data_IF_772725767904
#
_entry.id   IF_772725767904
#
_cell.length_a   1.000
_cell.length_b   1.000
_cell.length_c   1.000
_cell.angle_alpha   90.00
_cell.angle_beta   90.00
_cell.angle_gamma   90.00
#
_symmetry.space_group_name_H-M   'P 1'
#
loop_
_entity.id
_entity.type
_entity.pdbx_description
1 polymer ?
#
# COMPACT_ATOMS: atom_id res chain seq x y z
N UNK A 1 -13.59 8.16 24.65
CA UNK A 1 -12.22 8.40 24.13
C UNK A 1 -11.51 9.24 24.90
N UNK A 2 -10.46 8.47 25.79
CA UNK A 2 -9.23 9.17 25.89
C UNK A 2 -8.12 9.80 25.01
N UNK A 3 -7.61 11.08 25.22
CA UNK A 3 -6.47 11.29 24.53
C UNK A 3 -5.72 10.60 23.73
N UNK A 4 -5.49 9.47 24.38
CA UNK A 4 -4.25 8.24 24.34
C UNK A 4 -5.35 7.74 23.31
N UNK A 5 -6.46 6.92 23.39
CA UNK A 5 -7.06 6.25 22.38
C UNK A 5 -7.43 7.37 21.45
N UNK A 6 -7.10 8.73 21.16
CA UNK A 6 -6.93 9.60 20.13
C UNK A 6 -6.10 9.28 19.04
N UNK A 7 -4.69 9.10 19.86
CA UNK A 7 -3.31 8.95 19.58
C UNK A 7 -2.53 8.16 18.59
N UNK A 8 -3.26 6.68 18.71
CA UNK A 8 -2.85 5.27 18.55
C UNK A 8 -4.30 4.86 17.34
N UNK A 9 -4.66 6.07 16.91
CA UNK A 9 -5.88 5.50 15.81
C UNK A 9 -4.68 6.33 14.86
N UNK A 10 -4.60 7.49 14.71
CA UNK A 10 -4.25 8.25 13.55
C UNK A 10 -3.56 7.59 12.59
N UNK A 11 -2.08 6.45 13.09
CA UNK A 11 -1.32 6.11 11.91
C UNK A 11 -2.23 4.99 11.09
N UNK A 12 -3.33 4.15 11.88
CA UNK A 12 -3.84 3.55 10.96
C UNK A 12 -4.81 4.15 10.53
N UNK A 13 -5.65 5.03 10.71
CA UNK A 13 -6.66 5.86 9.79
C UNK A 13 -6.44 6.55 8.46
N UNK A 14 -4.78 6.74 8.68
CA UNK A 14 -3.90 7.65 7.60
C UNK A 14 -3.98 6.39 6.49
N UNK A 15 -3.19 5.37 6.64
CA UNK A 15 -3.40 4.53 6.07
C UNK A 15 -4.61 3.73 5.64
N UNK A 16 -5.52 3.50 6.10
CA UNK A 16 -6.94 3.47 5.78
C UNK A 16 -7.49 4.64 4.92
N UNK A 17 -7.46 5.82 5.32
CA UNK A 17 -7.88 6.71 4.15
C UNK A 17 -6.96 6.65 2.51
N UNK A 18 -5.76 6.74 3.20
CA UNK A 18 -4.72 6.09 1.78
C UNK A 18 -5.26 4.98 0.66
N UNK A 19 -5.59 3.63 1.33
CA UNK A 19 -6.04 2.74 0.53
C UNK A 19 -7.75 2.75 0.27
N UNK A 20 -8.38 3.47 0.90
CA UNK A 20 -9.77 4.17 0.20
C UNK A 20 -9.71 4.83 -0.66
N UNK A 21 -8.67 5.64 -0.93
CA UNK A 21 -8.46 6.53 -1.92
C UNK A 21 -7.88 5.70 -3.30
N UNK A 22 -6.69 5.07 -2.95
CA UNK A 22 -6.73 4.40 -3.88
C UNK A 22 -7.07 3.19 -4.47
N UNK A 23 -8.48 2.41 -3.76
CA UNK A 23 -9.56 1.77 -4.25
C UNK A 23 -10.28 2.41 -5.30
N UNK A 24 -11.14 3.95 -5.18
CA UNK A 24 -11.02 4.59 -6.00
C UNK A 24 -10.64 4.79 -8.06
N UNK A 25 -9.55 4.39 -7.46
CA UNK A 25 -8.53 4.29 -8.88
C UNK A 25 -9.02 2.90 -9.43
N UNK A 26 -9.49 1.64 -8.91
CA UNK A 26 -9.79 0.52 -9.16
C UNK A 26 -11.45 0.83 -10.01
N UNK A 27 -12.06 1.51 -9.49
CA UNK A 27 -13.55 1.92 -9.58
C UNK A 27 -13.66 2.84 -11.10
N UNK A 28 -12.40 3.55 -11.23
CA UNK A 28 -12.31 4.91 -12.31
C UNK A 28 -13.24 4.35 -13.53
N UNK A 29 -13.09 3.17 -14.09
CA UNK A 29 -13.81 2.68 -15.21
C UNK A 29 -15.35 2.75 -14.96
N UNK A 30 -15.70 2.35 -14.02
CA UNK A 30 -17.21 1.97 -13.65
C UNK A 30 -17.62 3.42 -13.35
N UNK A 31 -17.04 3.89 -12.35
CA UNK A 31 -17.54 5.32 -11.80
C UNK A 31 -17.89 6.01 -13.18
N UNK A 32 -16.79 6.28 -14.13
CA UNK A 32 -16.85 6.74 -15.57
C UNK A 32 -18.33 6.61 -16.48
N UNK A 33 -18.13 5.17 -16.54
CA UNK A 33 -18.94 4.74 -17.23
C UNK A 33 -20.68 4.98 -16.93
N UNK A 34 -20.65 4.85 -15.44
CA UNK A 34 -21.73 4.89 -14.33
C UNK A 34 -22.40 6.94 -14.69
N UNK A 35 -21.43 7.90 -15.08
CA UNK A 35 -21.80 9.12 -14.99
C UNK A 35 -22.17 9.60 -16.12
N UNK A 36 -21.38 8.42 -17.16
CA UNK A 36 -21.96 8.66 -18.89
C UNK A 36 -23.11 8.38 -19.31
N UNK A 37 -23.36 7.07 -18.29
CA UNK A 37 -24.87 6.31 -18.76
C UNK A 37 -25.98 7.62 -18.41
N UNK A 38 -25.78 7.81 -16.97
CA UNK A 38 -26.84 8.78 -16.60
C UNK A 38 -26.71 10.16 -17.32
N UNK A 39 -25.67 10.51 -17.62
CA UNK A 39 -26.04 11.81 -18.62
C UNK A 39 -26.40 11.66 -19.57
N UNK A 40 -26.20 10.47 -20.58
CA UNK A 40 -26.59 10.16 -21.98
C UNK A 40 -27.95 9.77 -22.26
N UNK A 41 -28.55 8.71 -21.20
CA UNK A 41 -29.91 8.66 -20.75
C UNK A 41 -30.40 9.81 -20.53
N UNK A 42 -30.22 10.89 -19.76
CA UNK A 42 -31.10 11.74 -19.82
C UNK A 42 -31.49 12.64 -21.41
N UNK A 43 -29.93 13.04 -21.87
CA UNK A 43 -29.77 13.07 -23.07
C UNK A 43 -30.83 12.29 -24.15
N UNK A 44 -30.60 11.37 -24.12
CA UNK A 44 -31.03 10.45 -25.22
C UNK A 44 -32.76 10.58 -24.87
N UNK A 45 -33.64 10.77 -23.99
CA UNK A 45 -34.52 10.52 -23.04
C UNK A 45 -35.06 12.14 -23.78
N UNK A 46 -34.79 13.31 -23.92
CA UNK A 46 -34.80 14.34 -24.35
C UNK A 46 -34.84 14.24 -25.86
N UNK A 47 -33.93 14.13 -26.54
CA UNK A 47 -33.68 13.81 -27.35
C UNK A 47 -35.08 13.08 -28.56
N UNK A 48 -35.57 11.84 -27.93
CA UNK A 48 -36.34 10.83 -28.51
C UNK A 48 -37.94 12.20 -28.37
N UNK A 49 -37.88 12.35 -27.16
CA UNK A 49 -39.24 13.31 -26.93
C UNK A 49 -39.07 14.81 -28.10
N UNK A 50 -37.89 15.40 -28.23
CA UNK A 50 -37.99 16.42 -29.21
C UNK A 50 -38.03 15.69 -30.87
N UNK A 51 -38.29 14.64 -30.77
CA UNK A 51 -38.43 13.71 -32.32
C UNK A 51 -37.03 13.91 -32.67
N UNK A 52 -35.71 13.60 -32.22
CA UNK A 52 -34.63 13.41 -32.53
C UNK A 52 -33.82 11.97 -32.45
N UNK A 53 -34.43 10.47 -33.62
CA UNK A 53 -33.94 9.32 -33.01
C UNK A 53 -32.48 8.72 -33.00
N UNK A 54 -32.37 9.85 -34.40
CA UNK A 54 -30.51 9.80 -34.50
C UNK A 54 -29.53 10.49 -33.45
N UNK A 55 -29.83 11.23 -32.54
CA UNK A 55 -29.45 11.77 -31.33
C UNK A 55 -29.57 10.42 -30.08
N UNK A 56 -30.81 9.98 -30.09
CA UNK A 56 -31.00 9.27 -29.41
C UNK A 56 -29.88 7.98 -29.53
N UNK A 57 -29.88 7.48 -30.80
CA UNK A 57 -28.45 6.41 -31.56
C UNK A 57 -27.30 6.55 -31.01
N UNK A 58 -27.13 7.96 -31.33
CA UNK A 58 -25.79 8.65 -30.69
C UNK A 58 -25.33 8.59 -29.24
N UNK A 59 -26.60 8.60 -28.28
CA UNK A 59 -26.42 8.73 -27.19
C UNK A 59 -25.95 7.30 -26.74
N UNK A 60 -26.80 6.15 -27.27
CA UNK A 60 -26.32 4.72 -27.09
C UNK A 60 -25.08 4.41 -27.55
N UNK A 61 -24.88 5.07 -28.56
CA UNK A 61 -23.44 4.44 -29.25
C UNK A 61 -22.40 5.02 -27.96
N UNK A 62 -22.11 6.24 -27.59
CA UNK A 62 -21.70 6.29 -26.23
C UNK A 62 -21.30 5.97 -25.38
N UNK A 63 -22.76 5.58 -24.20
CA UNK A 63 -22.66 4.99 -23.80
C UNK A 63 -21.90 3.30 -24.21
N UNK A 64 -22.19 2.53 -24.96
CA UNK A 64 -21.59 1.59 -25.48
C UNK A 64 -20.61 1.57 -25.49
N UNK A 65 -19.50 2.75 -26.41
CA UNK A 65 -18.06 2.81 -26.35
C UNK A 65 -17.88 3.03 -25.03
N UNK A 66 -17.84 4.11 -24.23
CA UNK A 66 -17.40 3.97 -22.70
C UNK A 66 -17.16 3.10 -22.01
N UNK A 67 -18.45 2.02 -21.93
CA UNK A 67 -18.60 0.62 -21.12
C UNK A 67 -17.40 -0.45 -21.52
N UNK A 68 -16.93 0.01 -23.37
CA UNK A 68 -15.91 -0.89 -23.70
C UNK A 68 -14.60 -0.57 -23.12
N UNK A 69 -14.48 0.95 -22.70
CA UNK A 69 -13.57 1.78 -23.25
C UNK A 69 -12.04 0.35 -22.47
N UNK A 70 -12.00 0.01 -21.25
CA UNK A 70 -11.42 -1.10 -20.97
C UNK A 70 -10.65 -2.14 -21.99
N UNK A 71 -11.88 -2.35 -22.89
CA UNK A 71 -11.45 -3.05 -24.31
C UNK A 71 -10.28 -2.81 -25.43
N UNK A 72 -9.84 -1.32 -25.11
CA UNK A 72 -9.50 -0.69 -26.35
C UNK A 72 -7.53 -0.83 -25.64
N UNK A 73 -6.60 -1.10 -26.43
CA UNK A 73 -5.99 -0.92 -26.10
C UNK A 73 -4.72 0.24 -25.40
N UNK A 74 -4.93 1.34 -26.55
CA UNK A 74 -4.89 2.82 -25.89
C UNK A 74 -5.26 3.05 -24.36
N UNK A 75 -6.16 2.09 -24.09
CA UNK A 75 -6.81 2.44 -22.98
C UNK A 75 -6.00 1.60 -21.64
N UNK A 76 -5.96 -0.21 -22.00
CA UNK A 76 -5.48 -0.74 -21.47
C UNK A 76 -3.69 -0.87 -20.99
N UNK A 77 -2.97 0.49 -21.30
CA UNK A 77 -2.05 0.28 -21.20
C UNK A 77 -1.77 1.77 -19.69
N UNK A 78 -2.44 2.76 -19.52
CA UNK A 78 -3.45 3.42 -18.72
C UNK A 78 -3.60 2.75 -17.46
N UNK A 79 -4.53 2.04 -17.77
CA UNK A 79 -5.04 1.51 -16.72
C UNK A 79 -3.98 0.42 -15.97
N UNK A 80 -3.42 -0.10 -16.63
CA UNK A 80 -2.46 -1.07 -15.59
C UNK A 80 -1.49 -0.44 -14.59
N UNK A 81 -0.89 0.56 -15.28
CA UNK A 81 -0.11 1.74 -14.79
C UNK A 81 -0.80 2.54 -13.52
N UNK A 82 -2.07 2.98 -13.54
CA UNK A 82 -3.01 3.18 -12.63
C UNK A 82 -2.67 2.23 -11.47
N UNK A 83 -3.39 0.72 -11.94
CA UNK A 83 -3.40 -0.30 -10.93
C UNK A 83 -2.15 -0.44 -10.13
N UNK A 84 -1.21 -0.20 -10.84
CA UNK A 84 -0.28 -0.01 -10.41
C UNK A 84 0.99 0.73 -9.52
N UNK A 85 0.44 1.99 -9.85
CA UNK A 85 0.69 3.04 -8.84
C UNK A 85 -0.48 3.11 -7.24
N UNK A 86 -1.53 2.17 -7.57
CA UNK A 86 -2.28 1.98 -6.01
C UNK A 86 -1.26 0.88 -5.46
N UNK A 87 -0.86 -0.19 -6.15
CA UNK A 87 -0.67 -1.00 -5.21
C UNK A 87 0.64 -0.39 -4.69
N UNK A 88 1.25 0.47 -5.40
CA UNK A 88 3.17 1.49 -4.99
C UNK A 88 2.54 2.26 -3.44
N UNK A 89 1.15 2.77 -3.87
CA UNK A 89 0.68 3.63 -2.80
C UNK A 89 0.62 3.21 -1.57
N UNK A 90 -0.31 1.76 -1.52
CA UNK A 90 -0.84 0.89 -0.39
C UNK A 90 0.03 0.21 0.49
N UNK A 91 1.38 -0.01 -0.74
CA UNK A 91 2.71 -0.56 0.10
C UNK A 91 3.36 0.35 0.55
N UNK A 92 3.96 1.74 -0.08
CA UNK A 92 3.97 2.71 0.89
C UNK A 92 3.17 3.34 1.93
N UNK A 93 2.03 3.44 1.59
CA UNK A 93 1.84 3.84 3.13
C UNK A 93 1.83 2.81 4.13
N UNK A 94 1.83 1.32 4.15
CA UNK A 94 2.10 0.40 4.92
C UNK A 94 3.45 -0.08 5.59
N UNK A 95 4.40 1.22 4.77
CA UNK A 95 5.31 1.59 4.80
C UNK A 95 5.93 1.99 6.25
N UNK A 96 4.78 3.42 6.16
CA UNK A 96 5.18 4.69 6.83
C UNK A 96 4.41 4.26 8.10
N UNK A 97 3.09 3.53 8.02
CA UNK A 97 2.38 2.96 9.10
C UNK A 97 2.82 2.22 10.18
N UNK A 98 4.00 1.07 9.56
CA UNK A 98 4.40 -0.09 10.13
C UNK A 98 6.01 0.94 10.87
N UNK A 99 6.60 2.18 10.55
CA UNK A 99 7.44 3.00 10.42
C UNK A 99 6.81 3.67 12.26
N UNK A 100 5.96 4.46 11.92
CA UNK A 100 5.12 4.95 12.66
C UNK A 100 4.70 4.61 14.29
N UNK A 101 4.31 3.20 14.20
CA UNK A 101 3.75 2.40 15.17
C UNK A 101 5.20 1.92 15.85
N UNK A 102 6.41 1.62 15.17
CA UNK A 102 7.79 1.22 15.81
C UNK A 102 8.11 2.63 16.26
N UNK A 103 7.49 4.01 16.18
CA UNK A 103 8.87 4.65 16.54
C UNK A 103 7.78 5.64 17.73
N UNK A 104 6.07 5.35 18.09
CA UNK A 104 5.29 5.27 19.14
C UNK A 104 5.29 4.44 19.94
N UNK A 105 5.59 3.05 19.87
CA UNK A 105 5.96 1.90 20.95
C UNK A 105 7.47 2.24 21.58
N UNK A 106 8.32 2.56 20.65
CA UNK A 106 9.44 2.82 21.60
C UNK A 106 9.40 4.38 22.59
N UNK A 107 8.60 5.09 22.04
CA UNK A 107 8.52 6.28 22.84
C UNK A 107 7.39 6.02 24.14
N UNK A 108 6.82 4.75 24.05
CA UNK A 108 6.27 4.53 25.62
C UNK A 108 7.02 2.93 25.93
N UNK A 109 8.06 2.24 25.34
CA UNK A 109 8.60 1.46 25.86
C UNK A 109 10.57 1.65 25.56
N UNK A 110 10.84 2.83 26.09
CA UNK A 110 12.21 2.99 25.39
C UNK A 110 13.21 1.67 26.02
N UNK A 111 12.95 1.35 27.07
CA UNK A 111 13.72 0.29 28.37
C UNK A 111 13.99 -1.01 27.17
N UNK A 112 13.07 -1.29 26.55
CA UNK A 112 13.47 -2.45 25.78
C UNK A 112 13.96 -2.27 24.52
N UNK A 113 14.10 -1.26 23.71
CA UNK A 113 14.66 -0.77 22.38
C UNK A 113 16.27 -0.18 23.30
N UNK A 114 16.32 0.09 24.38
CA UNK A 114 17.90 0.29 25.03
C UNK A 114 18.48 -0.40 25.23
N UNK A 115 18.12 -1.74 25.81
CA UNK A 115 18.29 -2.84 26.16
C UNK A 115 19.16 -3.37 24.33
N UNK A 116 18.94 -3.17 23.37
CA UNK A 116 19.63 -3.67 22.35
C UNK A 116 20.48 -2.80 22.11
N UNK A 117 21.19 -1.26 22.26
CA UNK A 117 21.74 -0.37 21.77
C UNK A 117 22.30 0.01 22.77
N UNK A 118 23.66 -0.79 22.90
CA UNK A 118 25.08 -0.80 23.62
C UNK A 118 25.59 1.06 22.97
N UNK A 119 25.68 1.77 22.10
CA UNK A 119 26.28 2.82 21.98
C UNK A 119 25.58 3.02 20.31
N UNK A 120 24.73 4.28 20.86
CA UNK A 120 24.22 5.06 19.61
C UNK A 120 25.24 6.33 18.88
N UNK A 121 25.64 6.31 17.77
CA UNK A 121 25.83 7.09 17.04
C UNK A 121 25.32 8.36 16.04
N UNK A 122 25.04 9.46 17.12
CA UNK A 122 23.86 10.76 16.93
C UNK A 122 24.29 11.52 15.96
N UNK A 123 23.90 11.56 14.84
CA UNK A 123 24.29 12.97 13.84
C UNK A 123 24.55 13.96 14.72
N UNK A 124 25.22 15.05 14.36
CA UNK A 124 25.53 16.21 14.74
C UNK A 124 24.22 17.33 14.40
N UNK A 125 23.88 16.99 12.57
CA UNK A 125 22.76 17.56 12.42
C UNK A 125 21.52 17.46 13.19
N UNK A 126 21.15 16.17 13.64
CA UNK A 126 19.68 16.04 14.96
C UNK A 126 19.60 16.22 15.81
N UNK A 127 21.11 16.72 16.67
CA UNK A 127 21.09 17.60 17.95
C UNK A 127 20.87 19.27 17.51
N UNK A 128 21.02 19.40 15.92
CA UNK A 128 20.99 20.95 16.00
C UNK A 128 19.61 21.25 15.83
N UNK A 129 18.91 20.01 15.30
CA UNK A 129 17.30 20.12 15.13
C UNK A 129 16.36 20.12 15.83
N UNK A 130 16.81 19.17 17.00
CA UNK A 130 16.06 18.87 17.93
C UNK A 130 16.38 18.71 19.66
N UNK A 131 17.68 19.21 19.76
CA UNK A 131 18.01 19.59 20.76
C UNK A 131 18.66 18.72 21.27
N UNK A 132 19.53 18.96 22.65
CA UNK A 132 20.01 17.49 23.36
C UNK A 132 19.04 16.56 24.58
N UNK A 133 17.99 17.35 24.88
CA UNK A 133 16.64 16.38 25.20
C UNK A 133 16.35 15.71 24.13
N UNK A 134 16.52 14.33 23.78
CA UNK A 134 15.85 13.12 22.94
C UNK A 134 15.05 12.04 23.17
N UNK A 135 14.48 12.53 24.35
CA UNK A 135 13.56 11.72 25.40
C UNK A 135 12.22 11.41 24.83
N UNK A 136 11.57 12.33 23.82
CA UNK A 136 10.46 12.58 23.32
C UNK A 136 10.89 11.78 21.63
N UNK A 137 12.51 12.13 21.08
CA UNK A 137 12.64 12.05 19.74
C UNK A 137 13.59 10.20 19.40
N UNK A 138 13.23 9.21 20.80
CA UNK A 138 13.80 8.18 20.38
C UNK A 138 13.74 7.49 19.81
N UNK A 139 12.63 7.20 19.14
CA UNK A 139 12.48 6.18 18.32
C UNK A 139 13.16 6.85 16.60
N UNK A 140 13.00 8.03 16.59
CA UNK A 140 13.53 8.64 15.50
C UNK A 140 15.20 8.49 15.85
N UNK A 141 15.53 8.72 16.88
CA UNK A 141 16.72 8.50 17.59
C UNK A 141 17.78 6.86 16.86
N UNK A 142 16.78 5.84 17.34
CA UNK A 142 17.11 4.61 17.18
C UNK A 142 17.08 4.35 15.39
N UNK A 143 16.32 4.47 14.92
CA UNK A 143 16.11 4.97 13.44
C UNK A 143 17.23 5.61 12.76
N UNK A 144 18.02 6.20 13.21
CA UNK A 144 18.86 7.39 12.46
C UNK A 144 19.83 6.54 12.53
N UNK A 145 20.51 6.10 13.58
CA UNK A 145 21.55 5.22 14.26
C UNK A 145 21.67 3.91 14.02
N UNK A 146 20.74 2.80 13.59
CA UNK A 146 20.43 1.67 13.17
C UNK A 146 19.96 1.87 11.87
N UNK A 147 20.88 1.60 10.92
CA UNK A 147 20.79 1.55 9.25
C UNK A 147 20.14 0.03 9.02
N UNK A 148 20.13 -0.61 9.52
CA UNK A 148 19.32 -2.15 9.33
C UNK A 148 17.60 -2.28 9.75
N UNK A 149 17.51 -1.39 10.01
CA UNK A 149 16.02 -0.82 10.65
C UNK A 149 15.40 -0.07 9.28
N UNK A 150 14.64 -0.95 8.23
CA UNK A 150 14.22 -0.64 7.42
C UNK A 150 12.63 -1.39 7.37
N UNK A 151 11.69 -0.57 6.76
CA UNK A 151 10.12 -1.31 6.45
C UNK A 151 9.80 -1.54 5.09
N UNK A 152 11.00 -1.70 4.56
CA UNK A 152 10.73 -1.97 2.83
C UNK A 152 10.54 -3.10 2.14
N UNK A 153 10.58 -4.52 3.37
CA UNK A 153 10.05 -5.56 3.27
C UNK A 153 9.80 -6.14 4.51
N UNK A 154 8.51 -7.39 4.92
CA UNK A 154 8.18 -7.61 6.51
C UNK A 154 8.83 -8.69 6.96
N UNK A 155 10.10 -9.17 6.10
CA UNK A 155 10.92 -9.98 6.90
C UNK A 155 11.93 -8.89 8.18
N UNK A 156 12.09 -7.90 7.47
CA UNK A 156 13.14 -6.94 7.98
C UNK A 156 12.35 -6.37 8.96
N UNK A 157 10.75 -5.83 8.74
CA UNK A 157 10.33 -5.40 9.43
C UNK A 157 9.88 -5.98 10.57
N UNK A 158 9.67 -7.18 10.78
CA UNK A 158 9.29 -8.26 11.87
C UNK A 158 10.62 -8.51 12.30
N UNK A 159 11.67 -8.51 12.18
CA UNK A 159 13.13 -8.47 12.52
C UNK A 159 13.29 -7.54 13.63
N UNK A 160 12.55 -6.35 13.11
CA UNK A 160 12.97 -5.19 13.72
C UNK A 160 12.04 -5.24 15.07
N UNK A 161 10.56 -4.86 14.82
CA UNK A 161 9.64 -5.22 15.42
C UNK A 161 10.20 -6.28 16.92
N UNK A 162 10.75 -7.64 16.72
CA UNK A 162 11.05 -8.44 16.94
C UNK A 162 12.44 -8.47 18.17
N UNK A 163 13.25 -7.10 17.58
CA UNK A 163 14.30 -7.04 18.18
C UNK A 163 14.40 -5.75 19.25
N UNK A 164 14.09 -4.56 18.87
CA UNK A 164 13.71 -3.79 19.46
C UNK A 164 12.56 -3.97 20.61
N UNK A 165 11.28 -4.32 20.00
CA UNK A 165 10.14 -4.34 21.17
C UNK A 165 9.97 -5.61 21.85
N UNK A 166 10.30 -6.68 21.53
CA UNK A 166 10.34 -7.83 21.88
C UNK A 166 8.75 -8.43 21.15
N UNK A 167 8.48 -7.53 19.95
CA UNK A 167 7.17 -8.35 19.57
C UNK A 167 6.84 -8.55 18.37
N UNK A 168 6.47 -9.76 17.92
CA UNK A 168 6.52 -10.76 16.17
C UNK A 168 5.08 -10.08 16.33
N UNK A 169 5.13 -9.18 15.20
CA UNK A 169 4.03 -8.41 14.79
C UNK A 169 3.43 -9.72 13.52
N UNK A 170 3.79 -10.63 13.22
CA UNK A 170 3.38 -11.40 12.64
C UNK A 170 2.89 -12.86 12.89
N UNK A 171 3.05 -13.07 14.51
CA UNK A 171 2.66 -14.51 15.16
C UNK A 171 1.50 -14.69 15.42
N UNK A 172 0.65 -15.46 14.75
CA UNK A 172 -1.14 -16.36 14.63
C UNK A 172 -1.42 -15.06 13.55
N UNK A 173 -0.78 -14.68 12.76
CA UNK A 173 -1.26 -13.99 11.74
C UNK A 173 -2.04 -15.11 10.29
N UNK A 174 -2.70 -14.85 9.83
CA UNK A 174 -3.37 -15.72 8.49
C UNK A 174 -2.07 -15.67 7.68
N UNK A 175 -1.28 -17.11 7.27
CA UNK A 175 -0.15 -17.18 6.57
C UNK A 175 -0.72 -16.86 5.30
N UNK A 176 -1.89 -16.66 4.79
CA UNK A 176 -2.20 -16.22 3.40
C UNK A 176 -2.41 -14.92 2.96
N UNK A 177 -2.35 -13.96 4.31
CA UNK A 177 -2.06 -12.83 4.58
C UNK A 177 -0.76 -12.09 3.91
N UNK A 178 -0.26 -12.72 4.94
CA UNK A 178 1.25 -12.78 5.57
C UNK A 178 2.03 -13.01 3.72
N UNK A 179 1.61 -13.88 3.33
CA UNK A 179 1.98 -14.52 1.52
C UNK A 179 1.62 -13.48 1.22
N UNK A 180 0.80 -13.05 0.83
CA UNK A 180 0.08 -11.92 0.00
C UNK A 180 1.36 -10.15 0.17
N UNK A 181 1.18 -10.14 1.66
CA UNK A 181 1.93 -8.84 2.09
C UNK A 181 3.51 -8.91 1.96
N UNK A 182 3.94 -10.13 1.66
CA UNK A 182 5.11 -10.21 1.56
C UNK A 182 5.79 -10.12 -0.16
N UNK A 183 4.51 -11.15 -1.11
CA UNK A 183 4.69 -10.32 -2.26
C UNK A 183 4.61 -9.07 -2.81
N UNK A 184 3.40 -8.52 -2.25
CA UNK A 184 2.90 -7.13 -2.39
C UNK A 184 4.59 -5.91 -2.20
N UNK A 185 5.10 -5.94 -1.46
CA UNK A 185 6.67 -5.50 -1.03
C UNK A 185 7.62 -5.85 -2.15
N UNK A 186 7.75 -7.36 -2.98
CA UNK A 186 8.69 -7.67 -3.98
C UNK A 186 8.05 -6.83 -5.05
N UNK A 187 6.85 -6.77 -5.19
CA UNK A 187 5.87 -6.60 -6.72
C UNK A 187 6.48 -5.02 -6.42
N UNK A 188 6.32 -4.07 -5.75
CA UNK A 188 6.73 -2.94 -5.57
C UNK A 188 8.25 -2.74 -5.74
N UNK A 189 9.11 -3.41 -6.07
CA UNK A 189 10.45 -3.16 -5.38
C UNK A 189 10.61 -3.31 -7.12
N UNK A 190 10.04 -4.56 -7.58
CA UNK A 190 10.10 -4.63 -9.10
C UNK A 190 9.74 -3.62 -10.21
N UNK A 191 8.39 -2.71 -9.49
CA UNK A 191 7.99 -2.13 -10.47
C UNK A 191 8.79 -0.69 -10.50
N UNK A 192 9.01 0.07 -9.16
CA UNK A 192 9.75 1.01 -8.99
C UNK A 192 11.15 0.69 -9.52
N UNK A 193 11.95 -0.32 -9.53
CA UNK A 193 13.17 -0.10 -9.97
C UNK A 193 14.14 -0.94 -10.79
N UNK A 194 13.07 -2.10 -11.40
CA UNK A 194 13.66 -2.81 -12.40
C UNK A 194 13.04 -2.47 -13.55
N UNK A 195 11.88 -1.81 -13.98
CA UNK A 195 11.19 -1.86 -15.01
C UNK A 195 9.83 -2.74 -15.10
N UNK A 196 9.77 -3.64 -14.29
CA UNK A 196 8.68 -4.51 -14.43
C UNK A 196 9.75 -5.89 -14.43
N UNK A 197 11.28 -5.98 -14.94
CA UNK A 197 12.06 -7.38 -14.87
C UNK A 197 12.13 -7.91 -13.66
N UNK A 198 12.01 -8.89 -13.53
CA UNK A 198 11.76 -10.14 -12.08
C UNK A 198 13.62 -10.12 -12.02
N UNK A 199 13.95 -9.96 -10.59
CA UNK A 199 15.20 -9.76 -10.36
C UNK A 199 15.50 -11.09 -8.97
N UNK A 200 17.01 -11.27 -8.88
CA UNK A 200 17.06 -12.33 -7.74
C UNK A 200 16.40 -11.96 -6.54
N UNK A 201 16.19 -10.48 -5.91
CA UNK A 201 16.02 -10.00 -4.85
C UNK A 201 14.39 -10.44 -4.69
N UNK A 202 13.92 -10.75 -5.90
CA UNK A 202 12.03 -10.45 -5.99
C UNK A 202 12.15 -12.60 -5.52
N UNK A 203 12.84 -13.20 -6.18
CA UNK A 203 12.78 -14.16 -6.16
C UNK A 203 13.20 -14.67 -4.82
N UNK A 204 14.05 -14.63 -4.37
CA UNK A 204 14.77 -14.78 -2.81
C UNK A 204 13.43 -13.99 -1.62
N UNK A 205 12.98 -12.90 -1.76
CA UNK A 205 11.76 -12.63 -0.90
C UNK A 205 10.40 -13.56 -0.86
N UNK A 206 10.23 -13.81 -2.30
CA UNK A 206 8.85 -14.59 -2.60
C UNK A 206 9.32 -16.07 -2.19
N UNK A 207 10.25 -16.75 -1.87
CA UNK A 207 11.16 -18.11 -2.03
C UNK A 207 9.91 -18.84 -1.27
N UNK A 208 9.61 -18.64 0.01
CA UNK A 208 8.82 -19.02 0.80
C UNK A 208 7.42 -19.18 1.12
N UNK A 209 7.09 -18.43 -0.22
CA UNK A 209 5.67 -18.51 -0.91
C UNK A 209 5.26 -19.20 -1.06
N UNK A 210 3.72 -19.32 -1.54
CA UNK A 210 2.88 -19.62 -2.24
C UNK A 210 2.94 -19.66 -3.68
N UNK A 211 3.44 -18.42 -3.93
CA UNK A 211 3.45 -17.68 -5.21
C UNK A 211 5.18 -17.86 -6.00
N UNK A 212 5.71 -18.39 -5.15
CA UNK A 212 7.29 -18.62 -5.49
C UNK A 212 6.88 -19.31 -7.33
N UNK A 213 6.05 -20.77 -7.51
CA UNK A 213 5.83 -21.19 -8.40
C UNK A 213 5.38 -20.06 -9.55
N UNK A 214 5.46 -19.23 -9.43
CA UNK A 214 4.56 -17.99 -10.75
C UNK A 214 5.08 -16.92 -11.19
N UNK A 215 6.47 -17.04 -10.39
CA UNK A 215 7.40 -15.98 -11.50
C UNK A 215 9.08 -16.42 -11.46
N UNK A 216 9.56 -16.04 -12.80
CA UNK A 216 10.95 -16.96 -13.35
C UNK A 216 11.84 -15.55 -13.14
N UNK A 217 12.92 -15.80 -13.26
CA UNK A 217 13.83 -14.48 -12.49
C UNK A 217 14.28 -14.11 -14.58
N UNK A 218 14.29 -12.93 -14.72
CA UNK A 218 14.19 -12.60 -16.38
C UNK A 218 13.43 -11.96 -17.09
N UNK A 219 11.96 -12.43 -15.80
CA UNK A 219 10.78 -12.22 -16.79
C UNK A 219 10.00 -11.33 -16.34
N UNK A 220 9.17 -10.44 -17.23
CA UNK A 220 8.31 -9.00 -17.15
C UNK A 220 7.09 -10.11 -16.05
N UNK A 221 6.72 -8.88 -15.24
CA UNK A 221 6.25 -9.08 -14.22
C UNK A 221 4.55 -8.77 -14.84
N UNK A 222 3.73 -9.62 -15.01
CA UNK A 222 2.54 -9.54 -15.33
C UNK A 222 1.46 -9.32 -13.98
N UNK A 223 0.62 -8.75 -13.56
CA UNK A 223 -0.07 -8.35 -12.25
C UNK A 223 -1.34 -7.33 -13.03
N UNK A 224 -2.74 -8.41 -12.83
CA UNK A 224 -3.96 -8.50 -13.29
C UNK A 224 -4.75 -8.03 -12.29
N UNK A 225 -5.22 -6.91 -12.39
CA UNK A 225 -6.44 -5.71 -11.31
C UNK A 225 -7.11 -6.38 -10.07
N UNK A 226 -7.37 -7.78 -10.43
CA UNK A 226 -8.16 -8.56 -9.18
C UNK A 226 -7.30 -9.30 -8.44
N UNK A 227 -5.87 -9.34 -8.79
CA UNK A 227 -4.66 -9.85 -8.02
C UNK A 227 -3.99 -8.78 -7.01
N UNK A 228 -4.01 -7.51 -7.98
CA UNK A 228 -3.67 -6.37 -6.75
C UNK A 228 -4.57 -6.10 -6.29
N UNK A 229 -6.14 -5.74 -6.18
CA UNK A 229 -6.72 -5.59 -5.21
C UNK A 229 -6.47 -6.80 -4.38
N UNK A 230 -6.42 -8.12 -4.34
CA UNK A 230 -6.12 -9.18 -3.33
C UNK A 230 -5.43 -8.85 -2.29
N UNK A 231 -4.06 -7.78 -3.32
CA UNK A 231 -2.61 -7.68 -2.53
C UNK A 231 -3.31 -6.53 -1.44
N UNK A 232 -4.10 -5.32 -1.83
CA UNK A 232 -3.91 -4.30 -1.37
C UNK A 232 -5.34 -4.72 -0.10
N UNK A 233 -6.10 -5.95 -0.58
CA UNK A 233 -7.01 -6.35 0.73
C UNK A 233 -6.49 -6.83 2.11
N UNK A 234 -5.44 -7.47 1.67
CA UNK A 234 -4.10 -8.47 2.46
C UNK A 234 -3.21 -6.89 3.38
N UNK A 235 -2.59 -5.80 2.42
CA UNK A 235 -2.45 -4.84 3.45
C UNK A 235 -2.99 -4.63 4.35
N UNK A 236 -4.63 -4.02 4.53
CA UNK A 236 -5.34 -3.67 4.87
C UNK A 236 -5.54 -5.10 6.29
N UNK A 237 -5.93 -5.63 5.77
CA UNK A 237 -5.94 -6.56 6.79
C UNK A 237 -4.81 -6.96 8.11
N UNK A 238 -3.64 -6.85 7.43
CA UNK A 238 -2.33 -6.95 8.20
C UNK A 238 -2.71 -5.50 8.85
N UNK A 239 -2.78 -4.91 8.38
CA UNK A 239 -2.38 -3.32 9.16
C UNK A 239 -3.27 -3.22 10.84
N UNK A 240 -4.47 -3.98 10.04
CA UNK A 240 -5.66 -4.31 11.00
C UNK A 240 -5.26 -5.26 12.34
N UNK A 241 -4.99 -6.10 11.50
CA UNK A 241 -4.29 -7.02 12.55
C UNK A 241 -3.17 -6.96 13.62
N UNK A 242 -2.17 -5.82 13.11
CA UNK A 242 -1.02 -5.21 13.51
C UNK A 242 -1.46 -4.42 14.95
N UNK A 243 -2.98 -3.56 14.26
CA UNK A 243 -3.33 -2.29 15.29
C UNK A 243 -3.89 -2.87 16.30
N UNK A 244 -4.86 -4.19 15.96
CA UNK A 244 -5.18 -4.60 17.39
C UNK A 244 -4.20 -5.26 18.13
N UNK A 245 -3.32 -5.86 18.08
CA UNK A 245 -1.88 -6.62 18.73
C UNK A 245 -1.30 -5.60 18.77
N UNK A 246 -1.29 -4.37 19.07
CA UNK A 246 -0.30 -3.60 20.01
C UNK A 246 -1.04 -2.76 20.64
#
# INVERSE_FOLDING_TARGET
>A
MTLQEREEVAPLNTLLEKISLTRQLFDFNTNFAEITDKLFDDWGKQAYNAGLPGLQRKADQVKKVVRELHKFPDFQAPLEMLYQQALINSVSALENYLRDIFVDKVKVEPDKAIKELKDIRIPTSFIKENGLDLTEYFGEVIMEADRDINFQDLQSTRRTFSRYLQIDICQKMDRKIMENVVLAHAVRHIIIHKNGIIDKRFVSQIKDTRHKSGYSLGENLKLEKNFIKQLIDSIEDFAMFVNNKL
#
